data_IF_174066215962
#
_entry.id   IF_174066215962
#
_cell.length_a   1.000
_cell.length_b   1.000
_cell.length_c   1.000
_cell.angle_alpha   90.00
_cell.angle_beta   90.00
_cell.angle_gamma   90.00
#
_symmetry.space_group_name_H-M   'P 1'
#
loop_
_entity.id
_entity.type
_entity.pdbx_description
1 polymer ?
#
# COMPACT_ATOMS: atom_id res chain seq x y z
N UNK A 1 5.83 3.53 4.65
CA UNK A 1 4.79 3.67 4.20
C UNK A 1 3.11 2.29 4.77
N UNK A 2 3.30 1.17 4.79
CA UNK A 2 2.93 0.19 5.05
C UNK A 2 2.14 -0.26 6.97
N UNK A 3 3.24 0.50 7.84
CA UNK A 3 3.13 0.49 8.54
C UNK A 3 2.36 1.90 8.97
N UNK A 4 2.10 2.69 9.03
CA UNK A 4 1.40 3.94 8.89
C UNK A 4 0.19 3.74 8.75
N UNK A 5 0.18 3.37 7.24
CA UNK A 5 -1.10 2.72 6.87
C UNK A 5 -1.75 2.12 7.96
N UNK A 6 -1.42 0.70 8.55
CA UNK A 6 -2.24 -0.35 8.97
C UNK A 6 -2.50 0.34 10.36
N UNK A 7 -1.15 1.23 10.62
CA UNK A 7 -2.16 2.33 12.55
C UNK A 7 -3.57 3.06 11.87
N UNK A 8 -3.35 3.96 10.96
CA UNK A 8 -4.13 4.71 10.44
C UNK A 8 -5.41 3.58 10.22
N UNK A 9 -5.02 2.42 9.77
CA UNK A 9 -6.17 1.56 9.49
C UNK A 9 -7.08 0.36 10.80
N UNK A 10 -6.17 0.84 12.09
CA UNK A 10 -6.54 0.59 13.12
C UNK A 10 -7.57 1.52 13.87
N UNK A 11 -7.11 3.10 13.93
CA UNK A 11 -7.80 4.29 14.80
C UNK A 11 -8.41 4.55 14.18
N UNK A 12 -8.89 5.04 12.67
CA UNK A 12 -9.36 5.39 11.60
C UNK A 12 -11.16 4.76 12.20
N UNK A 13 -11.40 3.32 11.75
CA UNK A 13 -12.50 2.92 12.00
C UNK A 13 -12.88 2.72 13.26
N UNK A 14 -11.80 2.37 14.13
CA UNK A 14 -12.19 2.91 15.59
C UNK A 14 -12.76 4.17 16.31
N UNK A 15 -12.35 5.14 15.95
CA UNK A 15 -13.19 6.15 16.46
C UNK A 15 -14.35 6.49 15.42
N UNK A 16 -14.43 5.89 13.87
CA UNK A 16 -15.50 6.43 13.25
C UNK A 16 -16.16 5.47 13.75
N UNK A 17 -16.32 4.40 13.93
CA UNK A 17 -17.47 3.38 14.72
C UNK A 17 -17.90 3.50 15.70
N UNK A 18 -16.97 3.70 16.84
CA UNK A 18 -17.04 3.36 18.48
C UNK A 18 -18.28 4.51 18.93
N UNK A 19 -17.74 6.18 18.59
CA UNK A 19 -18.10 7.35 18.18
C UNK A 19 -19.41 7.93 17.51
N UNK A 20 -19.94 6.77 16.73
CA UNK A 20 -21.22 7.06 15.93
C UNK A 20 -22.34 6.55 16.49
N UNK A 21 -23.43 7.44 15.82
CA UNK A 21 -24.39 7.82 16.68
C UNK A 21 -24.53 7.44 18.07
N UNK A 22 -24.05 8.82 18.69
CA UNK A 22 -23.68 8.89 20.07
C UNK A 22 -24.44 8.94 21.02
N UNK A 23 -26.10 9.69 20.79
CA UNK A 23 -27.18 8.83 21.25
C UNK A 23 -27.82 7.50 21.49
N UNK A 24 -27.21 6.63 20.82
CA UNK A 24 -27.68 5.11 20.97
C UNK A 24 -26.54 4.49 21.22
N UNK A 25 -25.11 5.02 21.16
CA UNK A 25 -24.17 4.58 22.33
C UNK A 25 -23.93 5.06 23.45
N UNK A 26 -24.00 5.86 23.58
CA UNK A 26 -24.27 6.51 24.96
C UNK A 26 -25.57 7.72 25.53
N UNK A 27 -26.65 6.64 25.73
CA UNK A 27 -27.78 7.39 26.06
C UNK A 27 -27.63 8.03 27.29
N UNK A 28 -26.74 8.04 28.04
CA UNK A 28 -26.73 8.98 29.65
C UNK A 28 -25.60 10.10 29.37
N UNK A 29 -25.11 10.80 28.11
CA UNK A 29 -24.31 11.25 28.18
C UNK A 29 -24.68 12.37 26.82
N UNK A 30 -25.46 11.45 26.39
CA UNK A 30 -26.07 12.84 25.39
C UNK A 30 -27.54 13.43 25.38
N UNK A 31 -28.59 13.63 25.06
CA UNK A 31 -29.80 14.36 24.90
C UNK A 31 -30.62 13.73 23.59
N UNK A 32 -31.37 12.90 23.41
CA UNK A 32 -32.35 12.64 22.28
C UNK A 32 -32.83 13.70 21.14
N UNK A 33 -32.57 14.83 21.92
CA UNK A 33 -33.12 15.90 21.08
C UNK A 33 -32.05 17.12 20.65
N UNK A 34 -31.19 16.25 21.27
CA UNK A 34 -29.46 17.28 20.73
C UNK A 34 -28.95 17.30 19.16
N UNK A 35 -27.99 18.37 19.70
CA UNK A 35 -27.35 18.26 18.26
C UNK A 35 -27.01 17.05 17.53
N UNK A 36 -26.27 16.34 18.36
CA UNK A 36 -25.87 14.83 18.34
C UNK A 36 -26.70 13.72 17.80
N UNK A 37 -28.35 14.38 18.24
CA UNK A 37 -29.75 13.26 17.58
C UNK A 37 -29.35 13.57 16.10
N UNK A 38 -29.48 14.96 15.87
CA UNK A 38 -29.37 15.54 14.82
C UNK A 38 -28.61 14.80 13.43
N UNK A 39 -27.20 15.12 13.85
CA UNK A 39 -26.22 15.15 13.49
C UNK A 39 -25.24 13.41 14.00
N UNK A 40 -25.66 12.40 13.49
CA UNK A 40 -25.15 10.94 14.37
C UNK A 40 -23.34 10.78 13.56
N UNK A 41 -23.26 11.38 13.08
CA UNK A 41 -21.42 11.37 12.55
C UNK A 41 -20.63 12.95 13.19
N UNK A 42 -21.31 13.52 13.58
CA UNK A 42 -20.44 15.04 14.49
C UNK A 42 -20.03 14.93 15.03
N UNK A 43 -20.22 14.02 16.19
CA UNK A 43 -18.69 13.41 17.34
C UNK A 43 -17.26 13.00 16.67
N UNK A 44 -17.82 12.13 15.69
CA UNK A 44 -16.54 11.04 15.14
C UNK A 44 -15.32 12.19 14.17
N UNK A 45 -16.19 13.19 13.48
CA UNK A 45 -15.66 14.03 12.89
C UNK A 45 -14.82 15.36 13.53
N UNK A 46 -15.85 15.41 14.96
CA UNK A 46 -14.95 16.24 15.48
C UNK A 46 -13.76 15.69 16.44
N UNK A 47 -13.69 14.55 17.19
CA UNK A 47 -12.54 13.81 17.27
C UNK A 47 -11.64 13.92 16.14
N UNK A 48 -11.56 13.45 14.82
CA UNK A 48 -10.79 13.56 13.73
C UNK A 48 -10.25 14.72 13.23
N UNK A 49 -11.19 16.08 12.93
CA UNK A 49 -10.50 17.39 13.38
C UNK A 49 -9.52 17.81 13.99
N UNK A 50 -10.18 17.22 15.18
CA UNK A 50 -9.28 17.81 16.44
C UNK A 50 -7.94 17.32 16.70
N UNK A 51 -8.08 15.91 15.88
CA UNK A 51 -6.18 15.36 15.63
C UNK A 51 -5.57 15.73 15.07
N UNK A 52 -6.35 16.40 13.65
CA UNK A 52 -5.76 17.14 12.16
C UNK A 52 -5.03 18.70 13.10
N UNK A 53 -6.16 18.94 13.99
CA UNK A 53 -5.95 20.26 14.25
C UNK A 53 -4.57 20.52 15.44
N UNK A 54 -3.97 19.39 16.35
CA UNK A 54 -3.21 18.99 17.06
C UNK A 54 -1.85 18.57 15.98
N UNK A 55 -2.42 17.83 15.16
CA UNK A 55 -0.86 17.56 14.27
C UNK A 55 -0.45 18.26 13.49
N UNK A 56 -1.32 19.55 13.57
CA UNK A 56 -0.82 20.73 12.33
C UNK A 56 -0.21 21.69 13.20
N UNK A 57 -0.42 22.00 14.75
CA UNK A 57 0.17 22.66 16.24
C UNK A 57 1.59 21.67 16.17
N UNK A 58 1.39 20.40 16.50
CA UNK A 58 2.27 20.06 16.47
C UNK A 58 3.76 19.67 15.52
N UNK A 59 2.99 19.71 14.26
CA UNK A 59 4.18 19.80 13.50
C UNK A 59 4.80 21.42 12.28
N UNK A 60 4.18 22.06 13.32
CA UNK A 60 4.50 23.61 13.46
C UNK A 60 5.75 23.72 14.44
N UNK A 61 5.78 23.38 15.66
CA UNK A 61 6.48 23.47 16.67
C UNK A 61 7.39 21.91 16.65
N UNK A 62 7.29 21.35 16.17
CA UNK A 62 8.28 19.91 16.66
C UNK A 62 9.08 19.57 15.14
N UNK A 63 8.65 20.09 13.85
CA UNK A 63 9.61 19.79 12.83
C UNK A 63 10.43 20.81 12.33
N UNK A 64 11.54 20.44 12.35
CA UNK A 64 12.58 21.64 12.24
C UNK A 64 12.73 21.75 10.71
N UNK A 65 12.49 23.44 10.44
CA UNK A 65 12.58 23.96 9.46
C UNK A 65 14.19 22.92 8.02
N UNK A 66 13.48 22.53 6.89
CA UNK A 66 14.25 21.70 6.35
C UNK A 66 14.98 22.34 5.10
N UNK A 67 14.39 23.86 4.71
CA UNK A 67 15.01 24.22 3.53
C UNK A 67 15.97 25.17 4.34
N UNK A 68 17.26 24.60 3.50
CA UNK A 68 18.88 25.23 3.75
C UNK A 68 18.99 27.12 4.33
N UNK A 69 18.26 27.76 3.24
CA UNK A 69 18.28 29.19 3.26
C UNK A 69 16.90 29.62 4.45
N UNK A 70 16.49 28.96 5.15
CA UNK A 70 15.25 28.94 6.14
C UNK A 70 15.67 28.59 7.75
N UNK A 71 16.65 28.01 8.16
CA UNK A 71 17.68 27.39 8.34
C UNK A 71 17.90 28.54 9.72
N UNK A 72 18.13 28.98 11.07
CA UNK A 72 18.86 29.95 11.74
C UNK A 72 20.06 30.14 11.18
N UNK A 73 20.50 30.88 10.55
CA UNK A 73 22.08 31.48 10.27
C UNK A 73 23.14 30.85 11.52
N UNK A 74 24.01 30.15 11.55
CA UNK A 74 24.78 29.49 12.19
C UNK A 74 24.62 27.50 11.95
N UNK A 75 24.20 26.96 11.70
CA UNK A 75 24.64 25.91 10.74
C UNK A 75 25.04 25.81 9.70
N UNK A 76 25.42 27.00 9.01
CA UNK A 76 25.63 26.62 7.64
C UNK A 76 27.52 26.11 7.44
N UNK A 77 28.34 25.71 8.02
CA UNK A 77 29.48 25.19 7.95
C UNK A 77 29.20 23.57 7.06
N UNK A 78 28.43 22.90 6.91
CA UNK A 78 28.53 21.68 6.46
C UNK A 78 27.81 20.99 5.52
N UNK A 79 27.60 22.16 4.27
CA UNK A 79 26.68 21.63 3.38
C UNK A 79 27.50 21.66 1.85
N UNK A 80 28.53 21.82 1.78
CA UNK A 80 29.73 21.68 0.85
C UNK A 80 30.02 20.32 0.41
N UNK A 81 29.81 19.55 1.53
CA UNK A 81 30.18 17.62 0.98
C UNK A 81 28.52 17.11 1.34
N UNK A 82 27.79 17.68 0.65
CA UNK A 82 26.43 16.43 0.35
C UNK A 82 26.93 15.63 -0.63
N UNK A 83 28.09 14.01 0.15
CA UNK A 83 28.07 13.05 -0.31
C UNK A 83 26.77 12.38 0.27
N UNK A 84 26.23 12.07 -0.50
CA UNK A 84 24.77 11.13 0.30
C UNK A 84 25.15 10.13 0.91
N UNK A 85 25.96 10.49 2.32
CA UNK A 85 25.93 9.61 3.61
C UNK A 85 25.04 8.33 3.45
N UNK A 86 24.80 7.23 3.18
CA UNK A 86 24.33 6.15 3.59
C UNK A 86 24.17 6.17 5.18
N UNK A 87 23.03 6.20 6.04
CA UNK A 87 23.83 6.00 7.20
C UNK A 87 23.57 4.89 7.90
N UNK A 88 25.05 4.43 8.18
CA UNK A 88 25.54 2.97 8.67
C UNK A 88 24.99 2.47 9.38
N UNK A 89 23.17 2.98 10.03
CA UNK A 89 22.27 2.44 10.74
C UNK A 89 21.45 3.17 9.91
N UNK A 90 20.29 2.66 9.79
CA UNK A 90 18.85 2.74 9.74
C UNK A 90 18.23 3.40 10.44
N UNK A 91 18.63 5.03 10.68
CA UNK A 91 17.82 5.26 12.15
C UNK A 91 16.42 5.53 11.86
N UNK A 92 15.73 5.90 13.38
CA UNK A 92 14.27 5.90 13.29
C UNK A 92 13.12 6.81 12.67
N UNK A 93 13.71 6.88 11.02
CA UNK A 93 13.08 7.92 10.51
C UNK A 93 11.96 7.19 9.25
N UNK A 94 12.39 5.79 9.28
CA UNK A 94 11.18 5.46 8.38
C UNK A 94 9.93 5.44 7.96
N UNK A 95 9.35 6.12 9.42
CA UNK A 95 7.63 6.67 9.33
C UNK A 95 8.20 8.51 9.11
N UNK A 96 9.06 9.07 8.60
CA UNK A 96 9.07 10.50 7.86
C UNK A 96 9.09 10.61 6.35
N UNK A 97 9.31 9.21 5.74
CA UNK A 97 9.75 9.16 4.88
C UNK A 97 8.54 9.27 3.65
N UNK A 98 8.63 9.92 2.58
CA UNK A 98 7.11 10.03 1.17
C UNK A 98 6.59 8.67 1.42
N UNK A 99 5.62 8.28 0.76
CA UNK A 99 4.75 7.24 0.21
C UNK A 99 5.74 6.46 -0.44
N UNK A 100 5.69 6.80 -1.59
CA UNK A 100 6.76 5.79 -2.28
C UNK A 100 8.23 6.97 -1.78
N UNK A 101 9.00 6.75 -1.23
CA UNK A 101 10.20 7.34 -1.07
C UNK A 101 11.52 6.07 -1.55
N UNK A 102 11.29 6.09 -3.16
CA UNK A 102 12.29 4.73 -3.67
C UNK A 102 13.94 4.96 -3.14
N UNK A 103 14.33 6.57 -2.65
CA UNK A 103 15.48 6.04 -2.37
C UNK A 103 16.18 5.72 -1.09
N UNK A 104 14.95 5.67 0.08
CA UNK A 104 15.00 4.69 1.42
C UNK A 104 15.44 3.27 1.37
N UNK A 105 15.95 2.63 2.07
CA UNK A 105 16.35 1.68 2.29
C UNK A 105 15.26 0.73 2.91
N UNK A 106 14.44 1.42 3.59
CA UNK A 106 13.62 1.05 4.29
C UNK A 106 12.29 1.12 3.63
N UNK A 107 11.45 0.18 3.62
CA UNK A 107 10.58 0.42 3.02
C UNK A 107 9.05 -0.06 4.26
N UNK A 108 9.44 0.91 5.40
CA UNK A 108 8.42 0.68 6.82
C UNK A 108 9.16 0.05 8.07
N UNK A 109 8.51 -1.00 7.76
CA UNK A 109 8.70 -2.45 9.12
C UNK A 109 10.08 -2.78 8.92
N UNK A 110 10.94 -2.80 7.36
CA UNK A 110 11.77 -3.53 6.67
C UNK A 110 13.13 -2.55 6.96
N UNK A 111 14.00 -2.76 7.80
CA UNK A 111 15.78 -2.98 7.73
C UNK A 111 16.24 -2.65 6.88
N UNK A 112 16.45 -3.41 6.05
CA UNK A 112 17.47 -3.41 4.84
C UNK A 112 16.36 -4.33 3.45
N UNK A 113 16.85 -3.91 2.67
CA UNK A 113 16.39 -3.84 1.22
C UNK A 113 17.56 -3.66 0.28
N UNK A 114 18.66 -4.69 0.61
CA UNK A 114 19.80 -4.53 -0.42
C UNK A 114 19.45 -4.69 -1.80
N UNK A 115 19.34 -3.75 -2.52
CA UNK A 115 19.30 -3.76 -3.38
C UNK A 115 20.88 -3.87 -4.73
N UNK A 116 21.31 -4.60 -4.41
CA UNK A 116 22.59 -4.72 -5.35
C UNK A 116 22.69 -5.17 -6.95
N UNK A 117 23.33 -3.73 -7.42
CA UNK A 117 23.62 -3.65 -8.58
C UNK A 117 25.12 -3.66 -8.83
N UNK A 118 25.15 -4.91 -10.02
CA UNK A 118 26.50 -4.87 -10.60
C UNK A 118 26.91 -3.23 -11.59
N UNK A 119 27.81 -3.10 -10.87
CA UNK A 119 28.24 -1.93 -11.37
C UNK A 119 29.05 -2.28 -12.60
N UNK A 120 28.86 -1.21 -14.22
CA UNK A 120 29.15 -1.53 -15.22
C UNK A 120 30.41 -0.26 -14.94
N UNK A 121 31.89 -0.30 -15.04
CA UNK A 121 32.59 0.43 -15.15
C UNK A 121 33.26 0.97 -16.25
N UNK A 122 32.61 2.01 -17.22
CA UNK A 122 33.34 2.75 -18.60
C UNK A 122 34.50 3.02 -18.26
N UNK A 123 35.73 2.51 -18.70
CA UNK A 123 36.90 3.53 -19.10
C UNK A 123 37.49 3.16 -20.46
N UNK A 124 37.64 4.12 -20.53
CA UNK A 124 39.11 4.60 -22.00
C UNK A 124 40.26 4.01 -22.29
N UNK A 125 40.91 3.17 -23.09
CA UNK A 125 42.52 3.14 -23.37
C UNK A 125 42.97 3.98 -22.44
N UNK A 126 42.88 5.00 -22.79
CA UNK A 126 43.76 5.73 -21.72
C UNK A 126 43.53 6.18 -20.55
N UNK A 127 42.36 5.46 -19.69
CA UNK A 127 42.67 5.67 -17.98
C UNK A 127 41.63 6.35 -18.24
N UNK A 128 41.08 7.24 -18.77
CA UNK A 128 39.82 8.27 -18.14
C UNK A 128 38.36 7.44 -18.34
N UNK A 129 38.04 8.19 -17.24
CA UNK A 129 36.85 7.59 -16.61
C UNK A 129 35.79 8.19 -17.63
N UNK A 130 35.20 7.29 -18.43
CA UNK A 130 33.89 7.64 -19.44
C UNK A 130 32.45 8.03 -18.53
N UNK A 131 32.44 9.35 -18.34
CA UNK A 131 30.78 9.57 -17.68
C UNK A 131 29.56 8.80 -18.30
N UNK A 132 29.06 8.08 -17.70
CA UNK A 132 28.11 8.18 -18.20
C UNK A 132 27.15 9.09 -18.81
N UNK A 133 26.61 8.81 -20.12
CA UNK A 133 25.76 9.53 -21.02
C UNK A 133 24.79 10.19 -20.32
N UNK A 134 24.88 11.61 -19.97
CA UNK A 134 24.07 12.26 -19.86
C UNK A 134 22.69 12.39 -20.60
N UNK A 135 22.26 11.39 -21.40
CA UNK A 135 21.16 11.21 -21.88
C UNK A 135 20.27 10.26 -22.00
N UNK A 136 20.74 9.55 -20.85
CA UNK A 136 19.56 7.83 -20.32
C UNK A 136 18.51 8.71 -19.95
N UNK A 137 16.83 8.31 -21.04
CA UNK A 137 15.95 8.90 -20.69
C UNK A 137 15.31 7.99 -19.71
N UNK A 138 14.99 9.08 -18.48
CA UNK A 138 14.77 8.90 -17.25
C UNK A 138 13.52 8.19 -16.80
N UNK A 139 12.70 7.70 -17.95
CA UNK A 139 11.27 6.98 -17.98
C UNK A 139 11.59 6.13 -18.61
N UNK A 140 12.38 5.07 -18.78
CA UNK A 140 12.30 4.00 -19.07
C UNK A 140 11.03 3.28 -20.01
N UNK A 141 10.90 2.35 -20.44
CA UNK A 141 10.01 1.84 -20.83
C UNK A 141 9.01 0.95 -19.36
N UNK A 142 10.60 0.25 -19.04
CA UNK A 142 10.18 -0.84 -17.96
C UNK A 142 9.91 0.04 -16.89
N UNK A 143 10.02 1.03 -16.22
CA UNK A 143 9.74 2.13 -15.03
C UNK A 143 8.12 2.50 -15.17
N UNK A 144 7.50 2.93 -16.56
CA UNK A 144 6.37 3.20 -16.74
C UNK A 144 5.62 2.42 -16.77
N UNK A 145 5.99 0.95 -16.98
CA UNK A 145 4.99 -0.31 -16.91
C UNK A 145 4.86 -0.88 -15.33
N UNK A 146 5.83 -0.68 -14.47
CA UNK A 146 5.69 -0.52 -13.26
C UNK A 146 5.20 0.43 -12.34
N UNK A 147 4.96 2.07 -12.95
CA UNK A 147 4.24 2.77 -12.16
C UNK A 147 2.67 2.63 -12.80
N UNK A 148 2.62 2.65 -13.95
CA UNK A 148 1.81 1.98 -14.25
C UNK A 148 0.76 0.49 -13.59
N UNK A 149 1.42 -0.90 -13.37
CA UNK A 149 1.04 -1.64 -12.67
C UNK A 149 1.06 -1.06 -11.32
N UNK A 150 1.22 -0.09 -11.04
CA UNK A 150 0.73 0.29 -8.94
C UNK A 150 0.26 1.24 -9.09
N UNK A 151 -0.54 2.19 -10.61
CA UNK A 151 -2.08 2.10 -10.69
C UNK A 151 -2.94 1.99 -10.69
N UNK A 152 -2.73 0.72 -11.27
CA UNK A 152 -3.95 -0.52 -11.23
C UNK A 152 -4.11 -0.90 -10.06
N UNK A 153 -3.09 -1.48 -9.23
CA UNK A 153 -2.86 -1.77 -8.09
C UNK A 153 -3.74 -0.62 -6.96
N UNK A 154 -3.39 0.66 -7.10
CA UNK A 154 -3.65 1.87 -6.05
C UNK A 154 -5.38 1.57 -6.30
N UNK A 155 -5.75 1.51 -7.55
CA UNK A 155 -7.01 1.72 -8.17
C UNK A 155 -7.98 0.73 -7.56
N UNK A 156 -8.05 -0.59 -7.68
CA UNK A 156 -8.73 -1.68 -7.31
C UNK A 156 -8.69 -1.65 -5.76
N UNK A 157 -7.38 -1.71 -5.04
CA UNK A 157 -7.14 -1.89 -3.62
C UNK A 157 -8.12 -0.87 -3.19
N UNK A 158 -8.03 0.39 -3.44
CA UNK A 158 -8.86 1.47 -2.81
C UNK A 158 -10.68 1.04 -3.21
N UNK A 159 -10.92 0.27 -4.65
CA UNK A 159 -12.55 -0.22 -4.54
C UNK A 159 -12.60 -0.71 -3.07
N UNK A 160 -12.00 -1.98 -3.20
CA UNK A 160 -11.69 -2.42 -2.32
C UNK A 160 -12.22 -2.02 -0.72
N UNK A 161 -11.35 -1.15 -0.26
CA UNK A 161 -11.49 -0.26 1.04
C UNK A 161 -12.45 0.23 1.20
N UNK A 162 -13.02 0.64 0.39
CA UNK A 162 -14.35 1.73 -0.27
C UNK A 162 -15.55 0.75 0.31
N UNK A 163 -15.80 0.03 -1.09
CA UNK A 163 -16.93 -1.17 -1.00
C UNK A 163 -17.09 -2.19 0.33
N UNK A 164 -15.93 -2.45 0.63
CA UNK A 164 -16.23 -3.32 2.26
C UNK A 164 -17.18 -2.74 3.69
N UNK A 165 -17.01 -1.68 4.00
CA UNK A 165 -17.58 -0.78 5.30
C UNK A 165 -19.20 -0.91 4.82
N UNK A 166 -19.40 -0.34 3.18
CA UNK A 166 -20.56 -0.24 2.89
C UNK A 166 -21.25 -1.19 2.46
N UNK A 167 -20.57 -2.76 2.32
CA UNK A 167 -21.59 -3.91 1.72
C UNK A 167 -21.73 -4.34 3.70
N UNK A 168 -20.95 -4.33 4.22
CA UNK A 168 -21.12 -4.94 5.63
C UNK A 168 -21.88 -3.91 6.07
N UNK A 169 -22.43 -2.51 5.90
CA UNK A 169 -23.29 -1.93 6.67
C UNK A 169 -25.07 -2.02 5.65
N UNK A 170 -24.68 -2.04 4.27
CA UNK A 170 -25.98 -2.42 3.54
C UNK A 170 -27.13 -3.08 4.28
N UNK A 171 -27.92 -3.24 3.85
CA UNK A 171 -29.46 -3.62 4.76
C UNK A 171 -29.32 -5.30 3.46
N UNK A 172 -29.55 -6.34 4.59
CA UNK A 172 -29.58 -7.19 4.36
C UNK A 172 -30.55 -7.58 3.58
N UNK A 173 -30.66 -8.37 2.41
CA UNK A 173 -31.93 -8.58 1.76
C UNK A 173 -32.80 -9.78 2.06
N UNK A 174 -33.93 -9.88 2.18
CA UNK A 174 -34.75 -10.76 2.95
C UNK A 174 -35.06 -12.13 2.13
N UNK A 175 -34.88 -13.17 2.74
CA UNK A 175 -34.92 -14.50 2.18
C UNK A 175 -33.89 -14.40 0.54
N UNK A 176 -32.94 -14.61 0.49
CA UNK A 176 -32.01 -15.32 -0.29
C UNK A 176 -31.49 -16.88 -0.34
N UNK A 177 -32.80 -17.70 -0.16
CA UNK A 177 -32.60 -18.98 0.12
C UNK A 177 -30.86 -19.61 -1.01
N UNK A 178 -30.22 -20.04 -0.43
CA UNK A 178 -29.53 -20.40 -1.34
C UNK A 178 -29.57 -21.74 -2.11
N UNK A 179 -30.87 -22.36 -2.04
CA UNK A 179 -31.18 -23.71 -2.96
C UNK A 179 -32.17 -22.88 -4.18
N UNK A 180 -32.36 -21.73 -4.31
CA UNK A 180 -33.14 -20.77 -5.36
C UNK A 180 -32.18 -19.55 -5.66
N UNK A 181 -31.18 -20.06 -6.79
CA UNK A 181 -30.47 -18.93 -7.18
C UNK A 181 -30.77 -18.58 -8.42
N UNK A 182 -31.78 -18.10 -8.31
CA UNK A 182 -32.10 -17.11 -9.75
C UNK A 182 -30.81 -16.01 -9.75
N UNK A 183 -30.55 -15.94 -11.18
CA UNK A 183 -28.98 -15.16 -11.27
C UNK A 183 -29.40 -13.78 -11.00
N UNK A 184 -30.47 -13.10 -10.34
CA UNK A 184 -30.54 -11.83 -10.04
C UNK A 184 -31.06 -11.43 -8.85
N UNK A 185 -30.99 -12.16 -7.28
CA UNK A 185 -30.95 -11.72 -6.17
C UNK A 185 -30.50 -11.93 -5.65
N UNK A 186 -28.91 -11.09 -5.42
CA UNK A 186 -27.77 -11.30 -5.02
C UNK A 186 -27.81 -9.59 -4.55
N UNK A 187 -28.98 -9.22 -4.17
CA UNK A 187 -29.30 -7.92 -4.10
C UNK A 187 -28.19 -7.65 -1.93
N UNK A 188 -28.29 -6.40 -1.60
CA UNK A 188 -27.99 -5.99 -0.17
C UNK A 188 -26.66 -6.15 0.50
N UNK A 189 -26.20 -5.89 1.35
CA UNK A 189 -25.11 -6.15 1.83
C UNK A 189 -25.63 -7.21 3.38
N UNK A 190 -25.06 -6.87 4.47
CA UNK A 190 -24.74 -7.57 5.70
C UNK A 190 -25.47 -7.31 6.79
N UNK A 191 -26.26 -5.64 6.76
CA UNK A 191 -26.88 -5.36 7.74
C UNK A 191 -26.27 -4.96 8.93
N UNK A 192 -24.89 -4.85 9.41
CA UNK A 192 -24.43 -4.85 10.29
C UNK A 192 -24.00 -3.37 10.90
N UNK A 193 -24.43 -3.15 11.90
CA UNK A 193 -24.44 -2.40 12.62
C UNK A 193 -23.27 -1.71 12.65
N UNK A 194 -23.09 0.14 12.45
CA UNK A 194 -22.09 1.30 12.28
C UNK A 194 -20.46 0.30 13.55
N UNK A 195 -20.97 0.84 14.57
CA UNK A 195 -20.07 0.19 15.40
C UNK A 195 -19.48 -0.79 15.15
N UNK A 196 -20.18 -1.90 14.92
CA UNK A 196 -19.70 -3.33 14.88
C UNK A 196 -19.02 -3.41 13.60
N UNK A 197 -18.94 -2.94 12.67
CA UNK A 197 -18.72 -2.82 11.25
C UNK A 197 -16.84 -2.20 11.42
N UNK A 198 -17.03 -0.76 12.26
CA UNK A 198 -15.54 -0.40 13.30
C UNK A 198 -14.98 -1.06 13.70
N UNK A 199 -15.24 -2.11 14.92
CA UNK A 199 -14.41 -2.75 15.22
C UNK A 199 -13.80 -4.12 14.39
N UNK A 200 -14.63 -4.22 13.05
CA UNK A 200 -13.78 -5.28 12.17
C UNK A 200 -13.07 -4.85 11.42
N UNK A 201 -13.30 -3.46 10.88
CA UNK A 201 -12.21 -2.59 9.89
C UNK A 201 -10.81 -2.58 11.24
N UNK A 202 -11.20 -2.11 12.47
CA UNK A 202 -9.93 -2.02 13.28
C UNK A 202 -9.26 -3.58 13.14
N UNK A 203 -9.85 -4.51 13.48
CA UNK A 203 -8.94 -6.07 13.67
C UNK A 203 -8.80 -6.10 12.39
N UNK A 204 -8.86 -5.77 10.88
CA UNK A 204 -8.33 -5.84 9.31
C UNK A 204 -6.93 -5.08 9.71
N UNK A 205 -6.87 -4.24 10.32
CA UNK A 205 -5.78 -2.89 10.44
C UNK A 205 -4.71 -3.96 11.62
N UNK A 206 -5.17 -4.38 12.28
CA UNK A 206 -4.40 -5.50 13.09
C UNK A 206 -3.84 -6.97 12.53
N UNK A 207 -4.59 -7.22 11.85
CA UNK A 207 -4.37 -8.38 10.90
C UNK A 207 -3.25 -8.23 9.75
N UNK A 208 -3.60 -7.17 9.47
CA UNK A 208 -2.51 -6.12 8.04
C UNK A 208 -1.08 -6.20 9.22
N UNK A 209 -1.07 -5.41 10.38
CA UNK A 209 0.06 -5.37 10.83
C UNK A 209 1.06 -6.68 11.12
N UNK A 210 0.06 -7.70 11.28
CA UNK A 210 0.85 -9.06 11.97
C UNK A 210 1.51 -9.49 10.30
N UNK A 211 0.54 -9.31 9.29
CA UNK A 211 0.73 -9.78 7.98
C UNK A 211 2.20 -9.10 7.26
N UNK A 212 2.28 -7.85 7.56
CA UNK A 212 3.19 -7.22 7.30
C UNK A 212 4.71 -7.59 8.31
N UNK A 213 4.50 -7.45 9.20
CA UNK A 213 5.82 -7.43 10.55
C UNK A 213 6.17 -8.81 9.71
N UNK A 214 5.56 -10.15 9.88
CA UNK A 214 5.57 -11.78 10.50
C UNK A 214 5.80 -12.22 8.65
N UNK A 215 5.07 -12.02 7.84
CA UNK A 215 4.54 -12.70 6.87
C UNK A 215 5.11 -12.10 5.39
N UNK A 216 5.65 -10.86 5.51
CA UNK A 216 6.07 -10.08 4.37
C UNK A 216 7.58 -11.02 3.89
N UNK A 217 8.10 -10.77 5.64
CA UNK A 217 9.91 -11.23 5.42
C UNK A 217 9.86 -12.29 5.42
N UNK A 218 9.41 -13.21 5.74
CA UNK A 218 8.89 -14.84 5.28
C UNK A 218 9.23 -15.10 4.25
N UNK A 219 8.27 -14.66 3.46
CA UNK A 219 7.59 -15.36 1.94
C UNK A 219 8.25 -14.34 0.87
N UNK A 220 8.89 -13.05 0.96
CA UNK A 220 10.35 -12.00 0.24
C UNK A 220 11.05 -12.79 0.48
N UNK A 221 11.53 -13.76 1.33
CA UNK A 221 13.09 -14.38 1.82
C UNK A 221 13.06 -15.64 1.13
N UNK A 222 11.79 -16.27 1.07
CA UNK A 222 11.38 -17.66 0.63
C UNK A 222 11.23 -17.63 -1.23
N UNK A 223 10.40 -16.82 -1.18
CA UNK A 223 10.07 -16.85 -2.89
C UNK A 223 11.02 -16.13 -3.44
N UNK A 224 11.42 -15.22 -2.90
CA UNK A 224 12.12 -13.63 -4.15
C UNK A 224 10.92 -12.76 -4.07
N UNK A 225 11.22 -11.49 -4.18
CA UNK A 225 10.44 -10.16 -4.71
C UNK A 225 9.74 -10.21 -5.73
N UNK A 226 10.06 -10.68 -6.97
CA UNK A 226 9.48 -11.43 -8.09
C UNK A 226 8.47 -12.14 -8.15
N UNK A 227 8.76 -13.17 -7.82
CA UNK A 227 7.91 -14.50 -7.62
C UNK A 227 6.68 -14.00 -7.02
N UNK A 228 7.11 -14.01 -5.70
CA UNK A 228 5.98 -13.51 -4.98
C UNK A 228 5.22 -11.94 -5.55
N UNK A 229 5.62 -11.41 -5.82
CA UNK A 229 5.12 -10.56 -6.46
C UNK A 229 3.85 -11.14 -7.62
N UNK A 230 4.73 -11.69 -8.68
CA UNK A 230 3.63 -12.82 -9.44
C UNK A 230 2.74 -13.54 -8.85
N UNK A 231 2.70 -13.98 -7.89
CA UNK A 231 1.88 -15.01 -6.21
C UNK A 231 0.71 -14.02 -6.44
N UNK A 232 0.98 -13.04 -5.84
CA UNK A 232 0.19 -12.34 -5.04
C UNK A 232 -0.63 -11.22 -6.09
N UNK A 233 -0.14 -10.62 -7.09
CA UNK A 233 -0.83 -10.13 -8.41
C UNK A 233 -2.19 -11.09 -8.73
N UNK A 234 -1.27 -12.03 -9.35
CA UNK A 234 -2.64 -13.29 -9.49
C UNK A 234 -3.67 -13.96 -9.03
N UNK A 235 -3.24 -13.91 -7.45
CA UNK A 235 -4.15 -14.11 -6.08
C UNK A 235 -5.08 -13.33 -6.17
N UNK A 236 -4.65 -12.21 -6.32
CA UNK A 236 -5.85 -10.91 -6.00
C UNK A 236 -7.09 -10.81 -6.12
N UNK A 237 -7.48 -11.03 -7.50
CA UNK A 237 -8.46 -11.13 -7.93
C UNK A 237 -9.80 -11.97 -7.12
N UNK A 238 -8.95 -13.01 -6.50
CA UNK A 238 -9.87 -14.32 -5.69
C UNK A 238 -10.53 -13.16 -4.66
N UNK A 239 -9.40 -12.09 -4.05
CA UNK A 239 -10.48 -11.49 -2.64
C UNK A 239 -11.63 -10.86 -3.30
N UNK A 240 -11.75 -10.35 -4.43
CA UNK A 240 -13.09 -9.32 -4.82
C UNK A 240 -14.00 -10.83 -4.93
N UNK A 241 -13.78 -12.12 -5.28
CA UNK A 241 -14.90 -13.15 -5.99
C UNK A 241 -15.72 -13.68 -5.21
N UNK A 242 -14.83 -13.25 -4.15
CA UNK A 242 -15.30 -14.38 -2.63
C UNK A 242 -15.93 -13.35 -1.49
N UNK A 243 -15.92 -12.09 -1.93
CA UNK A 243 -16.86 -11.30 -0.93
C UNK A 243 -18.29 -11.40 -0.85
N UNK A 244 -19.01 -10.99 -2.11
CA UNK A 244 -20.02 -11.31 -2.39
C UNK A 244 -21.19 -12.25 -2.07
N UNK A 245 -20.08 -13.89 -1.77
CA UNK A 245 -21.01 -14.88 -0.92
C UNK A 245 -21.50 -15.25 0.53
N UNK A 246 -20.75 -14.26 0.76
CA UNK A 246 -20.44 -13.82 2.14
C UNK A 246 -22.36 -13.68 2.66
N UNK A 247 -23.07 -12.98 1.60
CA UNK A 247 -24.48 -13.11 1.59
C UNK A 247 -25.21 -14.03 1.98
N UNK A 248 -24.69 -15.20 1.55
CA UNK A 248 -25.22 -16.88 1.66
C UNK A 248 -24.71 -17.77 2.84
N UNK A 249 -23.86 -16.77 3.25
CA UNK A 249 -23.24 -17.82 4.89
C UNK A 249 -24.82 -18.00 6.12
N UNK A 250 -24.41 -19.13 6.68
CA UNK A 250 -25.23 -18.82 7.72
C UNK A 250 -25.21 -17.88 8.48
N UNK A 251 -25.94 -17.44 10.10
CA UNK A 251 -25.35 -16.27 11.11
C UNK A 251 -24.08 -17.20 11.59
N UNK A 252 -24.09 -18.14 11.84
CA UNK A 252 -23.03 -18.73 12.69
C UNK A 252 -21.71 -18.76 11.96
N UNK A 253 -21.48 -19.03 10.75
CA UNK A 253 -20.48 -18.69 10.30
C UNK A 253 -20.20 -17.11 9.49
N UNK A 254 -21.44 -16.22 9.29
CA UNK A 254 -20.73 -15.16 8.84
C UNK A 254 -19.49 -14.41 9.34
N UNK A 255 -19.62 -14.26 10.59
CA UNK A 255 -17.87 -13.12 11.40
C UNK A 255 -16.67 -14.39 11.26
N UNK A 256 -16.71 -15.90 10.96
CA UNK A 256 -15.69 -16.45 10.84
C UNK A 256 -15.32 -16.03 9.19
N UNK A 257 -16.52 -15.84 8.06
CA UNK A 257 -16.40 -15.96 6.85
C UNK A 257 -15.67 -14.90 6.71
N UNK A 258 -16.14 -13.63 7.51
CA UNK A 258 -15.93 -12.04 6.98
C UNK A 258 -14.54 -12.23 7.57
N UNK A 259 -13.91 -12.37 8.58
CA UNK A 259 -12.09 -12.64 8.74
C UNK A 259 -11.81 -13.67 8.13
N UNK A 260 -12.11 -14.55 7.30
CA UNK A 260 -11.47 -15.17 6.22
C UNK A 260 -11.13 -14.57 4.88
N UNK A 261 -11.74 -13.34 4.47
CA UNK A 261 -11.75 -13.06 3.09
C UNK A 261 -11.22 -11.85 3.19
N UNK A 262 -11.19 -10.70 4.58
CA UNK A 262 -10.31 -10.25 5.39
C UNK A 262 -8.72 -10.41 5.28
N UNK A 263 -8.56 -12.08 6.27
CA UNK A 263 -6.82 -12.34 5.81
C UNK A 263 -6.87 -12.67 4.57
N UNK A 264 -7.93 -13.68 4.32
CA UNK A 264 -7.28 -13.21 2.09
C UNK A 264 -6.92 -11.88 1.45
N UNK A 265 -7.71 -11.13 1.65
CA UNK A 265 -7.70 -9.86 1.01
C UNK A 265 -6.07 -9.15 1.80
N UNK A 266 -6.07 -9.00 3.11
CA UNK A 266 -5.01 -8.42 3.54
C UNK A 266 -3.73 -9.33 3.17
N UNK A 267 -3.32 -10.51 2.95
CA UNK A 267 -2.34 -11.35 2.60
C UNK A 267 -2.14 -10.70 1.33
N UNK A 268 -2.94 -10.82 0.30
CA UNK A 268 -2.73 -10.13 -1.06
C UNK A 268 -2.50 -8.65 -1.81
N UNK A 269 -3.11 -7.86 -0.53
CA UNK A 269 -2.78 -6.40 -0.38
C UNK A 269 -1.35 -5.28 0.19
N UNK A 270 -0.93 -6.18 1.12
CA UNK A 270 0.28 -5.64 2.21
C UNK A 270 1.23 -5.90 1.28
N UNK A 271 1.44 -7.07 0.77
CA UNK A 271 2.43 -7.51 -0.31
C UNK A 271 2.76 -7.02 -1.35
N UNK A 272 1.54 -6.30 -2.10
CA UNK A 272 1.85 -6.12 -3.46
C UNK A 272 2.34 -4.89 -3.19
N UNK A 273 1.82 -3.21 -2.64
CA UNK A 273 2.49 -2.40 -2.51
C UNK A 273 4.08 -2.54 -2.26
N UNK A 274 4.78 -2.95 -1.32
CA UNK A 274 6.24 -2.95 -1.25
C UNK A 274 7.04 -3.56 -1.87
N UNK A 275 6.17 -4.62 -2.58
CA UNK A 275 6.79 -5.06 -3.91
C UNK A 275 6.89 -4.55 -5.54
N UNK A 276 5.85 -3.80 -5.25
CA UNK A 276 5.33 -2.65 -6.85
C UNK A 276 6.68 -1.81 -6.46
N UNK A 277 7.00 -1.45 -5.06
CA UNK A 277 8.03 0.41 -5.10
C UNK A 277 9.22 -0.74 -5.41
N UNK A 278 9.57 -1.83 -4.61
CA UNK A 278 10.78 -2.57 -4.99
C UNK A 278 11.16 -2.86 -6.33
N UNK A 279 10.28 -3.40 -6.85
CA UNK A 279 10.52 -3.61 -8.59
C UNK A 279 10.66 -1.72 -9.19
N UNK A 280 10.04 -0.61 -8.88
CA UNK A 280 9.99 0.20 -9.44
C UNK A 280 11.39 1.05 -9.48
N UNK A 281 12.11 0.34 -7.81
CA UNK A 281 13.28 0.65 -7.49
C UNK A 281 14.61 -0.02 -7.97
N UNK A 282 14.12 -1.17 -8.32
CA UNK A 282 15.31 -1.83 -9.19
C UNK A 282 15.38 -1.64 -10.95
N UNK A 283 14.14 -1.09 -11.70
CA UNK A 283 13.58 -0.34 -12.91
C UNK A 283 14.68 0.78 -13.41
N UNK A 284 14.75 1.49 -12.04
CA UNK A 284 15.28 2.87 -12.38
C UNK A 284 16.89 2.56 -12.52
N UNK A 285 16.48 3.37 -14.12
CA UNK A 285 18.16 3.57 -14.55
C UNK A 285 19.37 3.77 -13.68
N UNK A 286 19.15 5.04 -13.20
CA UNK A 286 20.18 5.49 -12.14
C UNK A 286 19.94 6.25 -10.93
N UNK A 287 20.24 6.33 -9.67
CA UNK A 287 19.96 6.86 -8.41
C UNK A 287 19.75 8.20 -8.93
N UNK A 288 20.82 9.44 -9.47
CA UNK A 288 19.93 10.85 -9.93
C UNK A 288 18.09 10.84 -10.19
N UNK A 289 17.77 9.88 -10.98
CA UNK A 289 16.52 10.09 -11.21
C UNK A 289 15.21 9.18 -10.18
N UNK A 290 15.47 8.94 -9.35
CA UNK A 290 14.60 8.38 -8.26
C UNK A 290 14.09 9.54 -8.24
N UNK A 291 13.91 10.45 -7.72
CA UNK A 291 13.54 11.67 -6.94
C UNK A 291 12.35 11.77 -8.37
N UNK A 292 12.97 11.70 -9.61
CA UNK A 292 11.53 12.11 -10.43
C UNK A 292 10.32 10.45 -10.42
N UNK A 293 11.37 9.85 -10.77
CA UNK A 293 10.25 8.39 -10.98
C UNK A 293 9.73 8.27 -9.71
N UNK A 294 9.99 8.68 -8.11
CA UNK A 294 9.21 8.81 -7.56
C UNK A 294 8.08 9.50 -7.21
N UNK A 295 7.89 10.99 -7.58
CA UNK A 295 7.15 11.87 -7.96
C UNK A 295 5.88 11.69 -8.76
N UNK A 296 6.19 10.66 -9.91
CA UNK A 296 5.69 9.93 -10.58
C UNK A 296 4.99 9.24 -10.11
N UNK A 297 5.66 7.66 -9.67
CA UNK A 297 4.69 6.82 -8.83
C UNK A 297 3.93 7.37 -7.66
N UNK A 298 4.38 8.17 -6.62
CA UNK A 298 3.52 8.98 -6.09
C UNK A 298 2.54 9.39 -6.49
N UNK A 299 2.55 10.19 -7.63
CA UNK A 299 1.33 10.73 -7.90
C UNK A 299 0.01 10.15 -8.70
N UNK A 300 0.71 9.19 -9.54
CA UNK A 300 -0.09 8.04 -10.44
C UNK A 300 -0.81 7.29 -9.04
N UNK A 301 -0.24 7.35 -7.90
CA UNK A 301 -0.90 6.68 -6.96
C UNK A 301 -2.17 7.18 -6.24
N UNK A 302 -2.09 8.37 -6.13
CA UNK A 302 -2.52 9.63 -5.56
C UNK A 302 -3.65 9.64 -6.56
N UNK A 303 -3.33 9.97 -7.94
CA UNK A 303 -4.63 9.82 -8.90
C UNK A 303 -5.34 8.94 -9.03
N UNK A 304 -4.94 7.90 -9.06
CA UNK A 304 -5.98 6.22 -8.99
C UNK A 304 -6.72 6.30 -7.74
N UNK A 305 -6.34 6.47 -6.16
CA UNK A 305 -6.92 6.73 -5.65
C UNK A 305 -8.04 7.72 -5.43
N UNK A 306 -7.55 8.64 -5.62
CA UNK A 306 -9.24 10.24 -6.18
C UNK A 306 -10.30 9.19 -6.87
N UNK A 307 -9.73 8.68 -8.00
CA UNK A 307 -10.86 8.32 -9.05
C UNK A 307 -11.30 7.27 -8.04
N UNK A 308 -10.45 6.19 -7.62
CA UNK A 308 -11.46 4.87 -7.30
C UNK A 308 -12.69 5.14 -6.12
N UNK A 309 -12.66 6.20 -5.34
CA UNK A 309 -13.67 6.40 -4.01
C UNK A 309 -14.81 6.30 -4.70
N UNK A 310 -15.29 7.29 -5.67
CA UNK A 310 -16.06 8.08 -6.39
C UNK A 310 -16.62 7.10 -7.48
N UNK A 311 -15.77 6.11 -8.45
CA UNK A 311 -16.69 5.08 -9.41
C UNK A 311 -17.00 3.54 -8.22
N UNK A 312 -16.47 3.77 -7.08
CA UNK A 312 -16.89 2.42 -6.58
C UNK A 312 -18.13 2.70 -5.85
N UNK A 313 -18.32 4.48 -5.40
CA UNK A 313 -19.57 4.90 -4.64
C UNK A 313 -20.57 4.40 -5.64
N UNK A 314 -20.13 4.95 -6.77
CA UNK A 314 -21.54 5.19 -8.41
C UNK A 314 -21.67 3.57 -8.58
N UNK A 315 -20.49 2.67 -8.71
CA UNK A 315 -20.98 1.26 -8.80
C UNK A 315 -22.03 0.63 -8.10
N UNK A 316 -21.89 0.68 -6.97
CA UNK A 316 -22.31 0.35 -6.27
C UNK A 316 -23.51 1.14 -5.64
N UNK A 317 -23.60 2.33 -5.91
CA UNK A 317 -25.32 2.94 -5.82
C UNK A 317 -25.98 2.00 -7.55
N UNK A 318 -25.70 1.80 -8.19
CA UNK A 318 -26.22 1.42 -9.58
C UNK A 318 -26.36 -0.30 -8.97
N UNK A 319 -25.51 -0.54 -8.45
CA UNK A 319 -25.50 -1.95 -7.94
C UNK A 319 -27.18 -2.63 -7.17
N UNK A 320 -27.20 -1.11 -6.35
CA UNK A 320 -28.48 -1.64 -5.52
C UNK A 320 -30.04 -1.48 -6.50
N UNK A 321 -29.46 -0.57 -7.23
CA UNK A 321 -30.86 0.25 -8.50
C UNK A 321 -31.47 -0.86 -9.02
N UNK A 322 -30.18 -1.87 -9.70
CA UNK A 322 -30.36 -3.65 -9.75
C UNK A 322 -30.23 -4.57 -9.29
N UNK A 323 -30.72 -4.57 -8.21
CA UNK A 323 -30.66 -5.57 -6.67
C UNK A 323 -29.64 -6.55 -6.97
N UNK A 324 -28.27 -6.29 -7.60
CA UNK A 324 -26.94 -6.84 -7.67
C UNK A 324 -25.89 -6.32 -7.06
N UNK A 325 -25.85 -6.59 -5.73
CA UNK A 325 -24.63 -6.17 -5.43
C UNK A 325 -23.05 -6.30 -5.51
N UNK A 326 -22.85 -7.76 -5.98
CA UNK A 326 -22.44 -8.61 -6.99
C UNK A 326 -21.45 -7.65 -7.82
N UNK A 327 -21.54 -6.85 -8.70
CA UNK A 327 -21.47 -6.26 -9.76
C UNK A 327 -20.76 -5.34 -8.99
N UNK A 328 -20.77 -4.81 -8.12
CA UNK A 328 -19.16 -3.46 -7.37
C UNK A 328 -18.25 -4.49 -7.85
N UNK A 329 -17.76 -5.50 -7.04
CA UNK A 329 -17.44 -6.19 -6.48
C UNK A 329 -16.46 -7.13 -7.78
N UNK A 330 -17.22 -7.74 -8.77
CA UNK A 330 -17.02 -7.88 -9.79
C UNK A 330 -16.19 -7.35 -10.60
N UNK A 331 -16.43 -6.04 -10.86
CA UNK A 331 -16.48 -4.73 -11.93
C UNK A 331 -14.76 -4.44 -11.11
N UNK A 332 -14.84 -4.21 -10.10
CA UNK A 332 -13.32 -4.33 -9.13
C UNK A 332 -12.45 -5.61 -9.54
N UNK A 333 -13.13 -6.31 -9.75
CA UNK A 333 -12.17 -8.12 -10.01
C UNK A 333 -11.52 -7.86 -11.18
N UNK A 334 -12.79 -6.98 -12.08
CA UNK A 334 -11.97 -7.04 -13.41
C UNK A 334 -10.50 -6.06 -13.49
N UNK A 335 -10.40 -5.14 -13.24
CA UNK A 335 -9.95 -4.33 -13.11
C UNK A 335 -8.51 -4.83 -12.31
N UNK A 336 -8.45 -5.77 -11.42
CA UNK A 336 -7.63 -6.61 -10.39
C UNK A 336 -6.71 -7.74 -11.70
N UNK A 337 -8.27 -8.30 -12.47
CA UNK A 337 -7.57 -9.50 -13.57
C UNK A 337 -6.67 -8.40 -14.64
N UNK A 338 -7.03 -7.16 -15.18
CA UNK A 338 -6.61 -6.50 -15.87
C UNK A 338 -4.98 -6.18 -15.58
N UNK A 339 -4.83 -5.86 -13.74
CA UNK A 339 -3.85 -5.78 -13.32
C UNK A 339 -2.77 -7.28 -13.73
N UNK A 340 -3.34 -7.77 -13.25
CA UNK A 340 -2.78 -9.27 -13.88
C UNK A 340 -2.51 -10.28 -14.95
N UNK A 341 -3.04 -9.26 -16.19
CA UNK A 341 -2.37 -9.69 -17.49
C UNK A 341 -1.85 -8.36 -17.94
N UNK A 342 -1.68 -7.61 -17.26
CA UNK A 342 -0.07 -6.89 -17.38
C UNK A 342 0.87 -7.64 -17.18
N UNK A 343 1.07 -8.78 -16.38
CA UNK A 343 2.31 -9.23 -15.89
C UNK A 343 3.24 -9.78 -16.58
N UNK A 344 2.70 -10.32 -17.84
CA UNK A 344 3.72 -10.72 -19.35
C UNK A 344 4.18 -9.95 -19.70
N UNK A 345 4.04 -8.64 -19.56
CA UNK A 345 4.41 -7.48 -20.15
C UNK A 345 5.30 -6.45 -19.28
N UNK A 346 5.69 -6.68 -18.32
CA UNK A 346 6.03 -6.40 -17.47
C UNK A 346 7.90 -6.77 -17.59
N UNK A 347 8.64 -6.51 -18.13
CA UNK A 347 10.26 -6.80 -18.77
C UNK A 347 10.92 -6.60 -17.13
N UNK A 348 11.52 -7.54 -17.33
CA UNK A 348 12.76 -7.51 -16.16
C UNK A 348 14.03 -6.63 -16.86
N UNK A 349 13.86 -5.73 -16.98
CA UNK A 349 14.56 -4.89 -16.84
C UNK A 349 16.43 -5.20 -16.75
N UNK A 350 16.09 -6.43 -15.53
CA UNK A 350 17.38 -6.54 -14.92
C UNK A 350 17.49 -8.29 -14.57
N UNK A 351 18.14 -8.43 -15.55
CA UNK A 351 18.76 -9.24 -15.69
C UNK A 351 20.10 -9.77 -14.70
N UNK A 352 20.51 -8.99 -14.10
CA UNK A 352 21.74 -8.44 -13.36
C UNK A 352 21.52 -7.64 -12.07
N UNK A 353 20.28 -7.12 -11.48
CA UNK A 353 19.86 -6.86 -9.95
C UNK A 353 19.24 -7.61 -9.41
N UNK A 354 19.20 -8.02 -8.21
CA UNK A 354 18.86 -8.90 -7.38
C UNK A 354 18.43 -8.08 -6.23
N UNK A 355 17.33 -7.50 -5.79
CA UNK A 355 16.88 -7.48 -3.85
C UNK A 355 16.81 -8.51 -3.35
N UNK A 356 17.57 -8.33 -2.06
CA UNK A 356 17.44 -9.22 -1.37
C UNK A 356 16.66 -8.56 -0.38
N UNK A 357 15.89 -9.30 0.54
CA UNK A 357 14.72 -8.60 1.60
C UNK A 357 15.60 -9.98 2.57
N UNK A 358 16.92 -9.16 3.57
CA UNK A 358 16.86 -9.83 4.52
C UNK A 358 15.89 -9.63 5.95
N UNK A 359 15.50 -10.52 6.52
CA UNK A 359 15.19 -10.77 8.15
C UNK A 359 15.68 -10.63 9.22
N UNK A 360 14.96 -9.42 10.04
CA UNK A 360 15.91 -8.81 10.83
C UNK A 360 15.62 -10.21 12.16
N UNK A 361 14.95 -11.23 11.92
CA UNK A 361 15.13 -12.50 12.89
C UNK A 361 16.23 -13.30 12.32
N UNK A 362 17.58 -13.34 13.32
CA UNK A 362 18.16 -14.30 13.09
C UNK A 362 17.89 -16.16 12.78
N UNK A 363 17.37 -16.33 11.47
CA UNK A 363 16.97 -18.10 11.69
C UNK A 363 18.62 -18.83 11.19
N UNK A 364 18.74 -19.07 12.64
CA UNK A 364 19.77 -20.27 12.90
C UNK A 364 20.05 -21.22 11.68
N UNK A 365 20.18 -21.10 10.52
CA UNK A 365 19.81 -22.03 9.51
C UNK A 365 20.87 -21.51 8.35
N UNK A 366 21.32 -20.33 8.93
CA UNK A 366 22.34 -19.98 7.34
C UNK A 366 23.34 -19.85 7.86
N UNK A 367 24.42 -20.29 7.17
CA UNK A 367 25.87 -20.33 7.08
C UNK A 367 26.30 -18.65 6.66
N UNK A 368 27.17 -17.81 7.69
CA UNK A 368 27.56 -16.82 7.36
C UNK A 368 28.42 -16.62 6.92
N UNK A 369 28.51 -17.13 5.72
CA UNK A 369 30.03 -17.21 4.57
C UNK A 369 29.54 -17.06 3.40
N UNK A 370 28.81 -16.55 2.63
CA UNK A 370 28.56 -15.84 1.41
C UNK A 370 29.84 -14.39 1.18
N UNK A 371 30.68 -14.28 0.33
CA UNK A 371 31.72 -13.37 0.40
C UNK A 371 31.19 -12.03 -0.18
N UNK A 372 31.05 -10.72 0.45
CA UNK A 372 30.52 -9.51 -0.82
C UNK A 372 31.65 -9.65 -1.58
N UNK A 373 30.67 -10.16 -3.14
CA UNK A 373 30.88 -10.38 -4.72
C UNK A 373 30.07 -9.12 -5.13
N UNK A 374 30.92 -7.98 -5.02
CA UNK A 374 30.68 -6.86 -5.77
C UNK A 374 31.61 -7.04 -6.95
N UNK A 375 30.67 -7.32 -7.99
CA UNK A 375 31.29 -7.97 -9.75
C UNK A 375 31.37 -6.45 -10.25
N UNK A 376 32.92 -5.93 -10.03
CA UNK A 376 32.83 -4.80 -11.08
C UNK A 376 32.61 -5.21 -12.39
N UNK A 377 32.17 -4.70 -13.48
CA UNK A 377 32.05 -5.25 -14.98
C UNK A 377 32.81 -3.90 -15.23
N UNK A 378 34.26 -4.06 -16.03
CA UNK A 378 34.75 -3.40 -16.30
C UNK A 378 34.84 -3.39 -17.89
N UNK A 379 34.37 -2.46 -18.48
CA UNK A 379 34.12 -2.47 -20.19
C UNK A 379 35.65 -1.51 -20.63
N UNK A 380 36.60 -1.85 -21.62
CA UNK A 380 37.36 -0.82 -21.76
C UNK A 380 37.12 -0.44 -23.25
N UNK A 381 36.58 0.67 -23.76
CA UNK A 381 36.37 1.16 -25.16
C UNK A 381 37.59 1.46 -25.55
N UNK A 382 37.86 1.08 -26.83
CA UNK A 382 38.97 1.33 -28.02
C UNK A 382 39.36 2.97 -27.88
N UNK A 383 39.92 3.70 -28.23
CA UNK A 383 40.35 5.25 -28.71
C UNK A 383 40.57 4.97 -29.93
N UNK A 384 38.71 5.65 -31.21
CA UNK A 384 38.54 5.60 -32.18
C UNK A 384 39.49 6.73 -32.66
#
# INVERSE_FOLDING_TARGET
MPFVWSIGGIIGPSIGGYFAEPVQSFPGLFSATGIFAKFPYLLPNLICSSLLFLSMIMAYFLLDETHPDRQLRGRFEQYDSAVAQTPLLPTQGATADAPANLTSESYGTFNNVEVQRDEVWRVRSSGEWVEAPADRKVFSWTVIQFVVALGIFTYHSMTYDHLLPIFLQDKRADNINAFQLSSSSMGGGLGIPVQKVGVIMSLNGVIQLLIQAFVFPLLAEFFGVWRLLLLVTLTHPVAYLVVPFLQLLPQSLLYPGIFACLTIRSLTAILAFPLLLIMIKEAAPDKSHLGKINGLAASTGAACRTVASPIAGLLYGLSIDIHFTALAWWASAAVAIIGAMQVPFLNRAANHCHARVRTATRCCFQDDTAPRNEVVRITIEDDA
#
